data_IF_498569505941
#
_entry.id   IF_498569505941
#
_cell.length_a   1.000
_cell.length_b   1.000
_cell.length_c   1.000
_cell.angle_alpha   90.00
_cell.angle_beta   90.00
_cell.angle_gamma   90.00
#
_symmetry.space_group_name_H-M   'P 1'
#
loop_
_entity.id
_entity.type
_entity.pdbx_description
1 polymer ?
#
# COMPACT_ATOMS: atom_id res chain seq x y z
N UNK A 1 -3.43 -19.49 -35.69
CA UNK A 1 -4.25 -18.76 -34.54
C UNK A 1 -5.36 -18.61 -33.80
N UNK A 2 -4.96 -19.72 -32.21
CA UNK A 2 -5.46 -19.60 -31.16
C UNK A 2 -4.69 -18.68 -30.18
N UNK A 3 -3.41 -19.19 -30.77
CA UNK A 3 -2.49 -18.55 -29.57
C UNK A 3 -2.83 -16.91 -29.90
N UNK A 4 -3.03 -16.12 -30.98
CA UNK A 4 -3.51 -15.05 -31.52
C UNK A 4 -4.57 -14.35 -30.29
N UNK A 5 -5.28 -14.99 -30.50
CA UNK A 5 -6.85 -14.65 -29.82
C UNK A 5 -6.93 -15.20 -28.44
N UNK A 6 -5.83 -15.93 -27.69
CA UNK A 6 -5.65 -16.33 -26.43
C UNK A 6 -5.09 -14.70 -25.85
N UNK A 7 -4.19 -14.19 -26.65
CA UNK A 7 -3.31 -13.41 -26.32
C UNK A 7 -3.81 -11.67 -25.79
N UNK A 8 -4.78 -11.62 -27.35
CA UNK A 8 -5.44 -10.56 -27.50
C UNK A 8 -6.41 -10.49 -26.32
N UNK A 9 -7.66 -11.95 -25.96
CA UNK A 9 -8.36 -11.99 -25.55
C UNK A 9 -8.11 -11.12 -23.46
N UNK A 10 -6.53 -11.95 -23.46
CA UNK A 10 -5.62 -11.81 -21.85
C UNK A 10 -5.58 -9.64 -21.92
N UNK A 11 -5.07 -9.30 -23.14
CA UNK A 11 -4.84 -8.04 -22.85
C UNK A 11 -6.06 -6.99 -22.71
N UNK A 12 -7.10 -7.64 -23.42
CA UNK A 12 -8.37 -6.77 -23.50
C UNK A 12 -8.57 -6.55 -21.94
N UNK A 13 -8.84 -7.91 -21.00
CA UNK A 13 -9.50 -8.12 -19.59
C UNK A 13 -8.05 -7.19 -18.83
N UNK A 14 -7.11 -7.05 -19.07
CA UNK A 14 -5.98 -6.24 -17.90
C UNK A 14 -6.12 -4.97 -18.35
N UNK A 15 -7.00 -4.59 -19.79
CA UNK A 15 -7.04 -2.90 -19.61
C UNK A 15 -7.84 -2.71 -18.95
N UNK A 16 -8.94 -3.39 -18.99
CA UNK A 16 -10.40 -2.96 -18.10
C UNK A 16 -9.90 -2.99 -16.93
N UNK A 17 -9.23 -3.76 -16.00
CA UNK A 17 -8.94 -3.60 -14.54
C UNK A 17 -7.77 -2.60 -14.62
N UNK A 18 -6.93 -2.17 -15.62
CA UNK A 18 -6.30 -0.91 -15.12
C UNK A 18 -7.28 0.42 -15.27
N UNK A 19 -8.30 0.05 -16.57
CA UNK A 19 -8.99 1.52 -16.89
C UNK A 19 -9.86 1.67 -15.23
N UNK A 20 -10.25 0.45 -14.60
CA UNK A 20 -11.10 0.96 -13.58
C UNK A 20 -10.32 1.23 -12.25
N UNK A 21 -8.65 0.99 -11.88
CA UNK A 21 -7.55 1.70 -10.99
C UNK A 21 -7.96 3.16 -11.53
N UNK A 22 -7.32 3.69 -12.63
CA UNK A 22 -7.05 4.61 -13.03
C UNK A 22 -8.12 6.14 -13.09
N UNK A 23 -9.68 5.63 -12.86
CA UNK A 23 -10.56 5.61 -12.73
C UNK A 23 -11.06 6.57 -11.14
N UNK A 24 -10.99 5.32 -10.63
CA UNK A 24 -10.69 5.36 -8.80
C UNK A 24 -9.59 6.44 -8.58
N UNK A 25 -8.25 6.89 -9.01
CA UNK A 25 -7.16 7.33 -8.75
C UNK A 25 -7.65 8.98 -8.88
N UNK A 26 -8.21 8.97 -10.29
CA UNK A 26 -8.39 10.25 -11.17
C UNK A 26 -9.84 11.02 -10.12
N UNK A 27 -10.20 9.68 -9.66
CA UNK A 27 -11.60 10.76 -8.90
C UNK A 27 -11.51 10.88 -7.46
N UNK A 28 -10.69 10.31 -6.71
CA UNK A 28 -10.13 10.50 -5.51
C UNK A 28 -8.88 11.68 -5.72
N UNK A 29 -7.89 12.41 -6.41
CA UNK A 29 -7.36 12.85 -6.89
C UNK A 29 -8.09 14.32 -7.09
N UNK A 30 -9.00 14.04 -8.17
CA UNK A 30 -9.88 15.32 -8.45
C UNK A 30 -10.76 16.21 -6.93
N UNK A 31 -11.46 15.03 -6.62
CA UNK A 31 -11.97 15.34 -5.36
C UNK A 31 -11.25 15.95 -3.84
N UNK A 32 -9.82 15.29 -3.84
CA UNK A 32 -9.10 15.94 -2.94
C UNK A 32 -8.25 17.68 -3.25
N UNK A 33 -8.09 17.52 -4.78
CA UNK A 33 -7.66 19.10 -5.16
C UNK A 33 -9.43 19.84 -5.16
N UNK A 34 -9.99 19.41 -5.29
CA UNK A 34 -11.32 20.07 -5.05
C UNK A 34 -11.61 20.63 -3.85
N UNK A 35 -11.44 19.96 -2.19
CA UNK A 35 -11.46 20.23 -1.15
C UNK A 35 -10.65 20.93 -0.58
N UNK A 36 -9.22 20.88 -1.30
CA UNK A 36 -8.04 21.53 -1.04
C UNK A 36 -8.22 23.23 -1.40
N UNK A 37 -8.86 23.36 -2.48
CA UNK A 37 -9.15 24.01 -2.89
C UNK A 37 -9.97 25.24 -2.13
N UNK A 38 -11.44 24.22 -1.83
CA UNK A 38 -12.14 25.08 -1.48
C UNK A 38 -12.05 25.30 0.26
N UNK A 39 -10.83 24.78 0.64
CA UNK A 39 -10.60 24.98 2.22
C UNK A 39 -9.79 25.83 2.07
N UNK A 40 -8.71 26.04 1.03
CA UNK A 40 -8.07 27.15 0.86
C UNK A 40 -8.53 28.48 0.65
N UNK A 41 -9.38 28.95 0.26
CA UNK A 41 -9.87 29.43 -0.68
C UNK A 41 -11.01 30.68 0.46
N UNK A 42 -11.98 29.50 0.81
CA UNK A 42 -13.24 29.53 1.36
C UNK A 42 -13.58 29.66 3.01
N UNK A 43 -12.51 28.58 3.01
CA UNK A 43 -12.46 28.40 4.68
C UNK A 43 -11.84 28.55 5.39
N UNK A 44 -10.34 28.58 4.60
CA UNK A 44 -8.91 28.57 5.44
C UNK A 44 -9.24 29.29 6.73
N UNK A 45 -9.85 30.77 7.36
CA UNK A 45 -9.61 31.40 8.12
C UNK A 45 -10.82 30.73 9.20
N UNK A 46 -11.96 30.33 8.58
CA UNK A 46 -12.76 29.66 9.51
C UNK A 46 -12.43 28.09 10.44
N UNK A 47 -11.49 27.42 9.85
CA UNK A 47 -11.14 26.40 10.01
C UNK A 47 -10.00 26.96 11.23
N UNK A 48 -9.41 27.67 11.10
CA UNK A 48 -8.46 28.41 11.98
C UNK A 48 -8.95 29.02 13.09
N UNK A 49 -10.27 29.27 12.90
CA UNK A 49 -10.51 29.67 13.89
C UNK A 49 -11.21 28.73 14.62
N UNK A 50 -11.31 27.33 14.75
CA UNK A 50 -12.06 26.66 15.25
C UNK A 50 -11.06 25.32 15.83
N UNK A 51 -10.16 25.11 14.76
CA UNK A 51 -8.99 24.50 14.94
C UNK A 51 -7.74 24.94 14.31
N UNK A 52 -6.86 24.83 14.99
CA UNK A 52 -5.54 25.17 14.79
C UNK A 52 -4.77 24.66 14.00
N UNK A 53 -5.13 24.00 13.30
CA UNK A 53 -4.82 22.88 12.52
C UNK A 53 -4.77 23.15 10.99
N UNK A 54 -4.41 23.94 9.97
CA UNK A 54 -4.53 24.19 8.49
C UNK A 54 -4.79 22.91 7.63
N UNK A 55 -5.87 22.58 7.18
CA UNK A 55 -5.91 22.05 6.23
C UNK A 55 -6.36 20.07 6.43
N UNK A 56 -7.52 21.01 8.02
CA UNK A 56 -8.36 20.08 8.53
C UNK A 56 -9.24 18.98 7.37
N UNK A 57 -9.97 19.98 7.03
CA UNK A 57 -10.83 19.11 5.79
C UNK A 57 -10.09 18.30 5.16
N UNK A 58 -9.37 18.75 3.91
CA UNK A 58 -8.41 18.11 2.71
C UNK A 58 -8.20 16.57 3.77
N UNK A 59 -7.36 16.69 4.99
CA UNK A 59 -6.65 15.83 5.47
C UNK A 59 -7.57 14.75 5.72
N UNK A 60 -8.89 15.10 6.69
CA UNK A 60 -10.18 14.10 6.94
C UNK A 60 -10.49 13.82 5.66
N UNK A 61 -10.35 13.97 4.63
CA UNK A 61 -11.54 13.58 2.92
C UNK A 61 -9.91 12.99 2.52
N UNK A 62 -8.58 13.33 2.93
CA UNK A 62 -7.82 12.09 2.54
C UNK A 62 -7.83 10.59 3.08
N UNK A 63 -8.04 10.90 4.59
CA UNK A 63 -8.51 9.84 5.70
C UNK A 63 -9.32 9.18 5.21
N UNK A 64 -9.85 9.64 5.00
CA UNK A 64 -11.82 8.48 4.37
C UNK A 64 -11.18 8.14 3.11
N UNK A 65 -10.91 8.39 2.10
CA UNK A 65 -9.92 8.24 0.89
C UNK A 65 -9.38 6.60 1.31
N UNK A 66 -8.22 6.83 1.67
CA UNK A 66 -7.48 5.65 2.07
C UNK A 66 -8.15 4.60 3.18
N UNK A 67 -8.97 4.97 3.90
CA UNK A 67 -9.91 4.08 4.68
C UNK A 67 -10.57 2.88 3.76
N UNK A 68 -11.10 4.10 2.77
CA UNK A 68 -12.38 2.86 1.39
C UNK A 68 -11.08 2.01 0.85
N UNK A 69 -10.23 2.80 0.85
CA UNK A 69 -9.33 1.80 -0.19
C UNK A 69 -8.77 0.39 0.34
N UNK A 70 -7.87 0.95 1.63
CA UNK A 70 -7.89 -0.32 2.94
C UNK A 70 -8.77 -1.62 3.04
N UNK A 71 -10.05 -0.75 3.10
CA UNK A 71 -10.99 -2.12 3.01
C UNK A 71 -10.95 -2.68 1.92
N UNK A 72 -11.30 -1.87 0.61
CA UNK A 72 -10.99 -2.65 -0.88
C UNK A 72 -9.96 -3.62 -0.94
N UNK A 73 -8.90 -3.49 -0.44
CA UNK A 73 -7.47 -3.89 -0.54
C UNK A 73 -7.87 -5.31 0.79
N UNK A 74 -8.43 -5.36 1.67
CA UNK A 74 -9.13 -6.11 2.40
C UNK A 74 -9.75 -7.26 1.82
N UNK A 75 -10.93 -6.47 1.68
CA UNK A 75 -11.90 -8.08 0.45
C UNK A 75 -10.68 -8.59 -0.65
N UNK A 76 -9.42 -8.05 -1.32
CA UNK A 76 -9.23 -8.62 -2.53
C UNK A 76 -8.22 -9.26 -1.85
N UNK A 77 -7.63 -9.64 -0.90
CA UNK A 77 -6.10 -10.12 0.42
C UNK A 77 -7.25 -11.42 0.70
N UNK A 78 -9.07 -11.21 1.36
CA UNK A 78 -9.34 -12.41 1.37
C UNK A 78 -9.82 -13.06 0.41
N UNK A 79 -10.25 -12.40 -0.70
CA UNK A 79 -10.61 -13.72 -1.91
C UNK A 79 -9.60 -14.44 -2.41
N UNK A 80 -8.29 -13.74 -2.38
CA UNK A 80 -6.65 -14.37 -2.75
C UNK A 80 -6.23 -15.82 -1.76
N UNK A 81 -6.28 -14.94 -0.47
CA UNK A 81 -5.33 -15.26 0.34
C UNK A 81 -6.43 -16.29 1.55
N UNK A 82 -7.72 -15.82 1.79
CA UNK A 82 -8.18 -16.24 2.46
C UNK A 82 -7.90 -15.73 3.97
N UNK A 83 -7.09 -14.80 4.37
CA UNK A 83 -6.65 -14.11 5.09
C UNK A 83 -7.01 -12.95 5.49
N UNK A 84 -7.36 -12.13 6.05
CA UNK A 84 -7.47 -10.72 6.89
C UNK A 84 -6.11 -9.63 6.41
N UNK A 85 -6.16 -8.46 6.38
CA UNK A 85 -5.35 -7.55 6.30
C UNK A 85 -4.41 -7.54 7.33
N UNK A 86 -4.73 -7.56 8.55
CA UNK A 86 -3.79 -7.35 9.80
C UNK A 86 -3.64 -8.64 9.73
N UNK A 87 -3.93 -10.22 9.84
CA UNK A 87 -3.42 -11.63 9.72
C UNK A 87 -2.33 -11.48 8.64
N UNK A 88 -2.20 -11.37 7.26
CA UNK A 88 -1.53 -11.23 6.23
C UNK A 88 -0.03 -10.04 7.12
N UNK A 89 -0.36 -8.97 7.48
CA UNK A 89 0.61 -8.19 7.94
C UNK A 89 1.35 -8.73 8.74
N UNK A 90 0.44 -9.27 9.99
CA UNK A 90 1.64 -10.18 10.85
C UNK A 90 2.56 -11.38 10.41
N UNK A 91 1.98 -11.91 9.58
CA UNK A 91 2.66 -13.04 8.83
C UNK A 91 3.82 -12.27 7.87
N UNK A 92 3.89 -10.88 7.47
CA UNK A 92 5.35 -10.51 6.85
C UNK A 92 6.25 -9.94 7.84
N UNK A 93 5.57 -9.27 8.80
CA UNK A 93 6.15 -9.24 9.91
C UNK A 93 7.12 -10.31 10.66
N UNK A 94 6.56 -11.64 11.06
CA UNK A 94 7.22 -12.74 11.34
C UNK A 94 7.87 -13.53 10.73
N UNK A 95 7.83 -13.49 9.21
CA UNK A 95 8.69 -13.85 8.03
C UNK A 95 10.00 -12.39 8.08
N UNK A 96 10.10 -11.35 8.12
CA UNK A 96 10.86 -10.47 8.11
C UNK A 96 11.73 -10.89 9.36
N UNK A 97 11.01 -11.03 10.82
CA UNK A 97 12.23 -11.50 11.67
C UNK A 97 13.36 -12.78 11.77
N UNK A 98 12.53 -13.74 11.32
CA UNK A 98 12.70 -15.02 10.78
C UNK A 98 14.42 -14.99 9.80
N UNK A 99 14.02 -14.04 8.70
CA UNK A 99 14.85 -13.86 7.86
C UNK A 99 16.26 -13.39 8.77
N UNK A 100 16.04 -12.21 9.88
CA UNK A 100 16.86 -11.31 10.44
C UNK A 100 17.71 -12.44 11.25
N UNK A 101 16.85 -13.65 11.89
CA UNK A 101 17.56 -14.53 12.92
C UNK A 101 18.49 -15.41 12.05
N UNK A 102 17.94 -15.91 10.77
CA UNK A 102 18.77 -16.59 10.04
C UNK A 102 20.00 -16.02 9.40
N UNK A 103 20.03 -14.73 8.84
CA UNK A 103 20.90 -14.04 8.56
C UNK A 103 22.27 -13.50 9.64
N UNK A 104 21.58 -13.30 11.27
CA UNK A 104 22.57 -13.19 12.31
C UNK A 104 23.34 -14.37 12.43
N UNK A 105 22.40 -15.99 12.52
CA UNK A 105 23.47 -17.47 12.68
C UNK A 105 24.63 -17.55 11.10
N UNK A 106 24.24 -17.21 10.47
CA UNK A 106 24.61 -17.50 9.38
C UNK A 106 25.86 -16.01 9.35
N UNK A 107 26.02 -15.06 9.34
CA UNK A 107 26.82 -14.30 10.08
C UNK A 107 27.60 -14.80 11.62
N UNK A 108 27.08 -15.21 12.19
CA UNK A 108 28.21 -16.02 13.37
C UNK A 108 28.78 -17.42 12.84
N UNK A 109 28.18 -18.06 12.13
CA UNK A 109 28.79 -19.26 11.78
C UNK A 109 29.97 -18.99 10.74
N UNK A 110 30.05 -17.91 9.70
CA UNK A 110 31.03 -17.61 9.00
C UNK A 110 32.64 -17.06 9.80
N UNK A 111 31.93 -16.18 10.93
CA UNK A 111 32.96 -15.45 11.97
C UNK A 111 33.89 -16.85 12.74
N UNK A 112 32.85 -17.94 13.26
CA UNK A 112 33.98 -18.94 13.37
C UNK A 112 34.60 -20.00 12.78
N UNK A 113 34.20 -20.08 11.46
CA UNK A 113 34.98 -20.51 10.71
C UNK A 113 36.77 -19.96 10.29
N UNK A 114 36.36 -18.11 10.21
CA UNK A 114 37.48 -17.86 9.58
C UNK A 114 38.26 -17.97 10.75
N UNK A 115 38.02 -17.61 12.37
CA UNK A 115 38.71 -17.72 13.32
C UNK A 115 39.60 -19.06 13.36
N UNK A 116 38.62 -20.12 12.66
CA UNK A 116 39.15 -21.37 12.55
C UNK A 116 40.56 -21.47 11.38
N UNK A 117 40.16 -21.01 10.73
CA UNK A 117 41.11 -20.54 9.20
C UNK A 117 42.23 -19.73 9.70
N UNK A 118 42.53 -18.89 10.96
CA UNK A 118 43.83 -18.24 11.30
C UNK A 118 44.57 -19.10 12.58
N UNK A 119 44.20 -19.99 12.84
CA UNK A 119 44.29 -20.89 14.09
C UNK A 119 45.22 -22.09 13.45
N UNK A 120 45.12 -22.62 12.10
CA UNK A 120 45.61 -23.54 11.42
C UNK A 120 46.56 -23.17 9.75
#
# INVERSE_FOLDING_TARGET
MLAKVWVRKNWNTNRQKLSKIISKMVLYQVALITFFILEFFLLGEFVLLFTSIPYLLTKIVAAFFCFIELTSINENIKAVYGLNFFQMFKHLLSRVKEVKDELNDLSSKIEKHLQLKVLF
#
